data_IF_922605064730
#
_entry.id   IF_922605064730
#
_cell.length_a   1.000
_cell.length_b   1.000
_cell.length_c   1.000
_cell.angle_alpha   90.00
_cell.angle_beta   90.00
_cell.angle_gamma   90.00
#
_symmetry.space_group_name_H-M   'P 1'
#
loop_
_entity.id
_entity.type
_entity.pdbx_description
1 polymer ?
#
# COMPACT_ATOMS: atom_id res chain seq x y z
N UNK A 1 2.93 -7.28 12.40
CA UNK A 1 2.91 -6.14 11.28
C UNK A 1 2.25 -4.66 11.77
N UNK A 2 2.96 -3.67 11.57
CA UNK A 2 3.22 -2.79 11.56
C UNK A 2 2.84 -1.64 10.56
N UNK A 3 1.53 -1.30 10.01
CA UNK A 3 1.41 -0.32 9.28
C UNK A 3 2.49 0.80 8.70
N UNK A 4 3.13 1.01 8.13
CA UNK A 4 3.64 2.96 8.17
C UNK A 4 3.65 3.17 6.48
N UNK A 5 3.40 4.31 6.05
CA UNK A 5 3.51 4.44 4.74
C UNK A 5 4.96 6.04 4.67
N UNK A 6 4.66 6.65 3.35
CA UNK A 6 5.42 7.71 3.55
C UNK A 6 4.88 8.81 4.44
N UNK A 7 5.97 9.72 5.07
CA UNK A 7 6.09 10.79 6.20
C UNK A 7 4.53 11.60 5.47
N UNK A 8 4.79 11.82 4.24
CA UNK A 8 4.06 13.07 3.56
C UNK A 8 2.49 12.35 3.07
N UNK A 9 2.00 10.84 3.25
CA UNK A 9 0.56 10.44 2.81
C UNK A 9 0.04 11.36 3.84
N UNK A 10 0.07 11.53 5.01
CA UNK A 10 -1.10 11.79 5.86
C UNK A 10 -1.78 13.22 5.16
N UNK A 11 -0.61 14.12 4.89
CA UNK A 11 -0.62 15.38 4.59
C UNK A 11 -1.31 15.37 3.03
N UNK A 12 -0.63 14.89 2.32
CA UNK A 12 -1.12 14.69 1.02
C UNK A 12 -2.71 13.91 0.82
N UNK A 13 -3.27 12.35 1.63
CA UNK A 13 -4.89 12.30 1.72
C UNK A 13 -5.55 13.07 2.48
N UNK A 14 -5.43 14.63 3.22
CA UNK A 14 -5.84 14.91 3.93
C UNK A 14 -6.39 13.86 5.27
N UNK A 15 -5.87 13.46 6.10
CA UNK A 15 -5.76 12.22 6.83
C UNK A 15 -6.19 12.95 8.14
N UNK A 16 -7.30 12.69 8.73
CA UNK A 16 -8.20 12.93 9.82
C UNK A 16 -8.48 12.17 10.55
N UNK A 17 -8.31 11.45 11.87
CA UNK A 17 -8.68 10.34 12.41
C UNK A 17 -8.92 9.11 12.06
N UNK A 18 -8.00 8.76 11.03
CA UNK A 18 -7.71 7.16 10.06
C UNK A 18 -8.67 7.50 8.85
N UNK A 19 -9.23 8.98 8.77
CA UNK A 19 -9.63 8.82 7.23
C UNK A 19 -9.28 9.80 6.43
N UNK A 20 -9.29 9.51 5.33
CA UNK A 20 -8.52 10.29 4.08
C UNK A 20 -9.81 11.41 3.78
N UNK A 21 -9.28 12.49 2.93
CA UNK A 21 -10.49 13.75 2.58
C UNK A 21 -11.44 14.09 3.56
N UNK A 22 -11.02 14.15 5.00
CA UNK A 22 -11.98 14.27 5.91
C UNK A 22 -12.31 15.68 6.05
N UNK A 23 -11.70 16.96 5.47
CA UNK A 23 -11.79 18.01 5.46
C UNK A 23 -12.75 18.82 4.22
N UNK A 24 -12.93 17.52 2.88
CA UNK A 24 -13.65 18.11 1.79
C UNK A 24 -15.15 17.90 2.24
N UNK A 25 -15.49 17.43 3.35
CA UNK A 25 -16.59 17.06 3.73
C UNK A 25 -17.54 18.04 4.86
N UNK A 26 -18.74 18.28 4.87
CA UNK A 26 -19.18 18.82 6.14
C UNK A 26 -19.34 17.99 6.99
N UNK A 27 -19.48 17.89 8.46
CA UNK A 27 -20.12 16.62 9.86
C UNK A 27 -21.01 16.20 8.79
N UNK A 28 -21.99 16.76 8.46
CA UNK A 28 -23.13 16.07 7.88
C UNK A 28 -23.00 15.11 7.23
N UNK A 29 -21.98 15.52 5.90
CA UNK A 29 -21.52 14.94 4.88
C UNK A 29 -21.02 13.88 4.82
N UNK A 30 -19.89 14.29 6.08
CA UNK A 30 -19.01 12.53 6.30
C UNK A 30 -19.42 11.75 6.89
N UNK A 31 -20.69 11.83 8.20
CA UNK A 31 -21.42 10.43 8.21
C UNK A 31 -22.05 9.79 7.03
N UNK A 32 -22.59 10.27 6.32
CA UNK A 32 -23.61 9.74 5.14
C UNK A 32 -22.25 9.18 4.25
N UNK A 33 -20.22 9.83 4.34
CA UNK A 33 -19.99 9.66 3.18
C UNK A 33 -19.72 8.07 3.10
N UNK A 34 -19.53 7.56 1.99
CA UNK A 34 -18.40 6.26 2.20
C UNK A 34 -17.05 6.20 2.94
N UNK A 35 -16.55 5.90 3.63
CA UNK A 35 -15.36 5.96 4.41
C UNK A 35 -13.97 5.23 3.92
N UNK A 36 -13.57 6.24 3.07
CA UNK A 36 -11.75 5.88 2.90
C UNK A 36 -10.80 5.85 4.01
N UNK A 37 -10.67 4.94 4.31
CA UNK A 37 -9.48 4.74 5.68
C UNK A 37 -8.31 4.84 4.84
N UNK A 38 -7.11 5.57 5.78
CA UNK A 38 -5.83 5.32 6.08
C UNK A 38 -4.89 4.24 5.27
N UNK A 39 -5.90 2.81 5.69
CA UNK A 39 -5.49 1.55 5.15
C UNK A 39 -5.82 1.48 3.36
N UNK A 40 -6.79 2.39 2.87
CA UNK A 40 -7.45 2.49 1.85
C UNK A 40 -6.32 3.23 0.31
N UNK A 41 -6.19 3.85 1.60
CA UNK A 41 -4.64 4.74 0.75
C UNK A 41 -3.79 4.14 0.85
N UNK A 42 -3.23 3.79 1.92
CA UNK A 42 -1.85 2.70 1.64
C UNK A 42 -1.87 1.49 0.87
N UNK A 43 -3.20 0.87 0.85
CA UNK A 43 -3.55 -0.32 -0.14
C UNK A 43 -3.38 0.54 -1.90
N UNK A 44 -4.05 1.47 -1.73
CA UNK A 44 -3.76 2.04 -3.35
C UNK A 44 -2.11 2.37 -3.56
N UNK A 45 -1.40 2.90 -2.32
CA UNK A 45 -0.02 3.18 -2.72
C UNK A 45 0.61 1.60 -2.91
N UNK A 46 0.50 0.66 -2.35
CA UNK A 46 0.96 -0.47 -2.07
C UNK A 46 1.11 -1.21 -3.68
N UNK A 47 -0.39 -1.18 -4.10
CA UNK A 47 -0.80 -1.52 -5.65
C UNK A 47 0.58 -0.71 -6.76
N UNK A 48 0.56 0.34 -6.99
CA UNK A 48 1.03 1.17 -7.47
C UNK A 48 2.63 1.02 -7.32
N UNK A 49 3.36 0.77 -6.16
CA UNK A 49 4.65 0.20 -5.72
C UNK A 49 4.85 -1.11 -6.21
N UNK A 50 3.97 -2.21 -6.04
CA UNK A 50 4.40 -3.52 -6.55
C UNK A 50 4.00 -3.50 -7.81
N UNK A 51 3.07 -2.83 -8.78
CA UNK A 51 3.60 -2.77 -9.69
C UNK A 51 5.03 -1.93 -10.50
N UNK A 52 5.38 -1.47 -9.73
CA UNK A 52 6.44 -0.21 -10.25
C UNK A 52 7.57 -1.30 -9.76
N UNK A 53 7.50 -1.94 -9.08
CA UNK A 53 8.42 -3.27 -8.63
C UNK A 53 9.76 -2.37 -8.38
N UNK A 54 9.94 -1.23 -7.58
CA UNK A 54 10.45 -0.39 -7.01
C UNK A 54 10.40 -0.40 -5.21
N UNK A 55 10.97 -0.71 -4.55
CA UNK A 55 10.60 -0.07 -2.78
C UNK A 55 11.43 1.15 -2.53
N UNK A 56 10.77 1.54 -1.88
CA UNK A 56 10.97 3.09 -1.20
C UNK A 56 12.15 3.27 -0.39
N UNK A 57 12.04 4.32 0.27
CA UNK A 57 13.21 4.68 0.97
C UNK A 57 12.62 3.89 2.94
N UNK A 58 13.59 3.83 3.97
CA UNK A 58 13.07 3.82 4.93
C UNK A 58 13.04 4.92 6.16
N UNK A 59 14.13 5.75 5.59
CA UNK A 59 14.06 7.13 5.95
C UNK A 59 12.74 7.95 5.73
N UNK A 60 12.29 7.48 4.44
CA UNK A 60 10.98 8.26 3.83
C UNK A 60 9.54 7.90 4.81
N UNK A 61 9.42 6.62 5.54
CA UNK A 61 8.52 5.98 6.36
C UNK A 61 8.37 7.38 7.48
N UNK A 62 6.67 6.88 7.54
CA UNK A 62 6.36 7.71 8.81
C UNK A 62 6.98 7.04 10.29
N UNK A 63 7.05 7.44 11.24
CA UNK A 63 7.50 6.82 12.52
C UNK A 63 7.26 6.22 13.27
N UNK A 64 5.63 6.88 13.24
CA UNK A 64 4.16 5.69 14.11
C UNK A 64 3.87 4.76 12.95
N UNK A 65 3.43 3.71 13.48
CA UNK A 65 2.12 3.18 13.03
C UNK A 65 0.55 3.14 13.07
N UNK A 66 0.11 3.52 12.06
CA UNK A 66 -1.09 3.71 11.80
C UNK A 66 -2.19 2.82 11.77
N UNK A 67 -2.07 1.46 11.54
CA UNK A 67 -2.77 0.23 12.02
C UNK A 67 -1.79 -0.87 12.64
N UNK A 68 -2.41 -1.53 13.24
CA UNK A 68 -2.52 -2.97 14.28
C UNK A 68 -2.70 -3.80 13.03
N UNK A 69 -2.56 -4.78 12.10
CA UNK A 69 -2.87 -5.89 11.83
C UNK A 69 -4.21 -5.16 10.30
N UNK A 70 -4.53 -6.05 9.65
CA UNK A 70 -4.96 -5.83 8.62
C UNK A 70 -6.61 -5.17 9.10
N UNK A 71 -6.86 -4.29 8.72
CA UNK A 71 -9.09 -3.97 8.71
C UNK A 71 -9.62 -4.91 8.55
N UNK A 72 -10.53 -5.07 9.18
CA UNK A 72 -11.82 -6.30 9.11
C UNK A 72 -12.16 -6.59 7.56
N UNK A 73 -12.32 -5.59 6.89
CA UNK A 73 -12.53 -5.90 5.44
C UNK A 73 -11.38 -6.28 4.60
N UNK A 74 -10.04 -6.09 5.11
CA UNK A 74 -8.40 -7.12 4.63
C UNK A 74 -8.27 -8.11 5.20
N UNK A 75 -8.80 -8.45 5.80
CA UNK A 75 -8.73 -9.65 6.66
C UNK A 75 -8.82 -10.94 5.80
N UNK A 76 -9.51 -11.27 5.22
CA UNK A 76 -9.87 -12.17 4.19
C UNK A 76 -8.85 -12.19 2.85
N UNK A 77 -8.02 -10.74 2.99
CA UNK A 77 -7.40 -10.85 1.77
C UNK A 77 -5.94 -11.00 1.87
N UNK A 78 -5.80 -11.43 3.39
CA UNK A 78 -3.66 -11.95 3.56
C UNK A 78 -3.14 -12.39 2.34
N UNK A 79 -3.45 -13.42 2.36
CA UNK A 79 -2.85 -14.50 1.38
C UNK A 79 -2.73 -13.88 -0.23
N UNK A 80 -3.93 -13.02 -0.46
CA UNK A 80 -3.73 -12.06 -1.77
C UNK A 80 -2.85 -11.36 -2.10
N UNK A 81 -2.84 -10.40 -0.85
CA UNK A 81 -1.87 -9.46 -0.33
C UNK A 81 -0.42 -9.75 -0.71
N UNK A 82 0.20 -11.12 -0.17
CA UNK A 82 1.49 -11.82 0.43
C UNK A 82 1.68 -12.17 -0.94
N UNK A 83 1.03 -12.79 -2.11
CA UNK A 83 1.06 -13.41 -3.24
C UNK A 83 1.63 -11.95 -4.03
N UNK A 84 1.13 -11.05 -4.00
CA UNK A 84 1.03 -9.83 -4.52
C UNK A 84 2.74 -9.24 -4.44
N UNK A 85 3.25 -9.29 -3.44
CA UNK A 85 4.49 -9.27 -2.51
C UNK A 85 5.96 -10.37 -3.34
N UNK A 86 5.25 -11.11 -3.51
CA UNK A 86 6.18 -12.68 -3.73
C UNK A 86 6.52 -12.31 -5.27
N UNK A 87 5.28 -11.89 -6.12
CA UNK A 87 5.42 -11.77 -7.31
C UNK A 87 6.16 -11.08 -7.78
N UNK A 88 5.69 -9.69 -6.91
CA UNK A 88 6.93 -8.28 -7.02
C UNK A 88 8.48 -8.47 -6.61
N UNK A 89 8.50 -8.95 -5.70
CA UNK A 89 10.15 -9.42 -5.44
C UNK A 89 10.59 -10.44 -6.64
N UNK A 90 10.10 -11.20 -6.53
CA UNK A 90 10.30 -12.55 -7.84
C UNK A 90 10.68 -11.62 -9.36
N UNK A 91 9.99 -10.49 -9.25
CA UNK A 91 10.29 -9.63 -10.63
C UNK A 91 11.20 -8.94 -10.58
N UNK A 92 11.34 -8.20 -9.18
CA UNK A 92 12.34 -7.19 -9.00
C UNK A 92 13.59 -7.71 -8.92
N UNK A 93 14.21 -9.37 -8.96
CA UNK A 93 15.21 -10.27 -8.57
C UNK A 93 15.19 -10.74 -9.75
N UNK A 94 14.47 -11.13 -11.08
CA UNK A 94 14.78 -11.56 -12.23
C UNK A 94 14.53 -12.95 -11.98
N UNK A 95 13.90 -13.54 -10.95
CA UNK A 95 14.15 -14.90 -10.63
C UNK A 95 13.08 -15.50 -11.80
N UNK A 96 13.28 -16.66 -12.44
CA UNK A 96 12.34 -17.04 -13.77
C UNK A 96 11.64 -17.75 -12.85
N UNK A 97 10.33 -18.09 -13.57
CA UNK A 97 9.45 -18.90 -13.61
C UNK A 97 9.67 -20.51 -13.11
N UNK A 98 10.34 -20.77 -14.08
CA UNK A 98 10.98 -22.13 -14.24
C UNK A 98 12.19 -22.56 -12.57
N UNK A 99 12.51 -21.83 -11.89
CA UNK A 99 13.75 -21.69 -11.11
C UNK A 99 13.26 -21.84 -9.73
N UNK A 100 12.68 -23.39 -9.52
CA UNK A 100 11.62 -23.38 -8.00
C UNK A 100 12.66 -23.11 -7.14
N UNK A 101 13.67 -23.50 -6.68
CA UNK A 101 14.76 -23.33 -5.96
C UNK A 101 14.57 -22.04 -5.25
N UNK A 102 14.83 -21.05 -6.14
CA UNK A 102 14.46 -19.37 -6.18
C UNK A 102 13.73 -19.16 -5.71
N UNK A 103 12.37 -19.48 -6.65
CA UNK A 103 10.97 -19.01 -5.75
C UNK A 103 10.47 -19.87 -4.26
N UNK A 104 10.82 -20.93 -3.77
CA UNK A 104 10.58 -21.24 -2.63
C UNK A 104 11.58 -21.02 -1.89
N UNK A 105 12.57 -20.56 -1.93
CA UNK A 105 13.99 -19.65 -1.11
C UNK A 105 12.73 -18.21 -0.89
N UNK A 106 12.56 -17.58 -1.67
CA UNK A 106 11.35 -16.15 -1.43
C UNK A 106 10.52 -16.55 -0.82
N UNK A 107 9.47 -17.83 -1.14
CA UNK A 107 8.58 -18.07 -0.03
C UNK A 107 8.80 -18.03 1.29
N UNK A 108 9.92 -18.56 1.59
CA UNK A 108 10.36 -18.87 3.27
C UNK A 108 10.47 -17.50 3.74
N UNK A 109 11.10 -17.05 2.79
CA UNK A 109 11.92 -15.63 3.11
C UNK A 109 10.78 -14.90 3.79
N UNK A 110 9.90 -14.59 3.10
CA UNK A 110 8.50 -13.56 2.90
C UNK A 110 7.44 -14.07 3.92
N UNK A 111 6.63 -15.06 3.70
CA UNK A 111 5.65 -15.22 4.12
C UNK A 111 6.05 -16.17 5.69
N UNK A 112 5.05 -15.85 6.64
CA UNK A 112 5.11 -16.56 7.80
C UNK A 112 3.45 -17.32 8.08
N UNK A 113 3.15 -18.42 7.83
CA UNK A 113 1.40 -19.19 7.46
C UNK A 113 0.73 -18.92 9.10
N UNK A 114 1.74 -18.19 10.61
CA UNK A 114 1.20 -18.45 11.93
C UNK A 114 0.72 -16.89 11.91
N UNK A 115 1.85 -15.71 10.88
CA UNK A 115 0.86 -14.41 11.11
C UNK A 115 -0.31 -14.17 10.73
N UNK A 116 -0.63 -12.97 11.21
CA UNK A 116 -2.11 -12.91 10.72
C UNK A 116 -2.57 -11.94 9.86
N UNK A 117 -0.91 -11.15 9.09
CA UNK A 117 -0.54 -10.96 7.40
C UNK A 117 0.30 -11.74 6.53
N UNK A 118 0.01 -13.32 6.78
CA UNK A 118 0.83 -14.16 6.28
C UNK A 118 2.12 -13.79 5.94
N UNK A 119 2.64 -12.69 6.36
CA UNK A 119 4.06 -11.92 6.06
C UNK A 119 4.69 -12.41 7.00
N UNK A 120 6.26 -12.58 7.05
CA UNK A 120 7.25 -12.77 8.05
C UNK A 120 7.41 -11.13 8.24
N UNK A 121 8.35 -10.94 9.43
CA UNK A 121 8.41 -9.37 9.29
C UNK A 121 9.27 -8.67 8.55
N UNK A 122 10.41 -9.12 8.14
CA UNK A 122 10.68 -8.89 6.57
C UNK A 122 9.85 -8.32 5.57
N UNK A 123 8.75 -9.81 5.59
CA UNK A 123 7.85 -9.34 4.35
C UNK A 123 6.65 -8.01 4.65
N UNK A 124 6.28 -7.93 6.07
CA UNK A 124 5.62 -6.82 6.65
C UNK A 124 6.32 -5.62 6.21
N UNK A 125 7.71 -5.41 6.46
CA UNK A 125 8.89 -3.87 6.54
C UNK A 125 9.02 -3.83 4.86
N UNK A 126 9.32 -4.93 3.64
CA UNK A 126 8.77 -5.10 2.39
C UNK A 126 7.32 -4.00 2.05
N UNK A 127 6.57 -4.31 2.31
CA UNK A 127 5.39 -3.97 2.11
C UNK A 127 5.05 -2.43 2.34
N UNK A 128 5.43 -1.75 3.45
CA UNK A 128 5.69 -0.57 3.75
C UNK A 128 6.47 -0.10 2.70
N UNK A 129 7.60 -0.55 2.29
CA UNK A 129 8.55 -0.13 1.41
C UNK A 129 7.73 0.33 0.54
N UNK A 130 7.73 -0.94 -0.32
CA UNK A 130 6.62 -0.82 -1.39
C UNK A 130 5.68 0.03 -1.53
N UNK A 131 4.69 0.30 -0.39
CA UNK A 131 3.28 1.77 -0.14
C UNK A 131 4.12 2.97 -0.59
N UNK A 132 5.44 3.05 0.07
CA UNK A 132 6.24 4.08 -0.04
C UNK A 132 6.60 4.92 -1.52
N UNK A 133 6.97 3.56 -2.07
CA UNK A 133 7.77 3.96 -3.52
C UNK A 133 6.25 4.38 -3.97
N UNK A 134 5.19 3.39 -4.20
CA UNK A 134 4.02 3.91 -4.88
C UNK A 134 3.47 5.20 -4.28
N UNK A 135 3.35 5.61 -3.49
CA UNK A 135 3.22 6.82 -2.72
C UNK A 135 3.75 8.20 -3.79
N UNK A 136 5.30 7.47 -3.41
CA UNK A 136 6.60 8.69 -4.28
C UNK A 136 5.38 8.75 -5.70
N UNK A 137 5.63 7.43 -6.91
CA UNK A 137 5.03 7.56 -7.91
C UNK A 137 3.64 8.43 -7.94
N UNK A 138 2.88 8.26 -6.94
CA UNK A 138 1.48 8.99 -7.23
C UNK A 138 1.80 10.61 -7.39
N UNK A 139 2.60 10.85 -6.08
CA UNK A 139 2.65 12.35 -6.03
C UNK A 139 3.69 13.20 -6.95
N UNK A 140 4.88 12.75 -7.74
CA UNK A 140 5.37 13.13 -9.02
C UNK A 140 4.53 12.79 -10.26
N UNK A 141 3.47 12.12 -10.28
CA UNK A 141 2.31 11.96 -11.36
C UNK A 141 1.38 12.30 -11.25
N UNK A 142 0.52 12.80 -10.39
CA UNK A 142 -0.36 13.27 -10.20
C UNK A 142 -0.59 14.27 -8.92
N UNK A 143 -1.20 15.63 -9.38
CA UNK A 143 -1.18 16.32 -8.11
C UNK A 143 -2.26 16.24 -6.67
N UNK A 144 -1.89 16.75 -5.66
CA UNK A 144 -2.39 16.24 -4.37
C UNK A 144 -3.99 16.33 -4.53
N UNK A 145 -4.75 14.78 -4.10
CA UNK A 145 -6.34 15.84 -4.36
C UNK A 145 -6.72 15.97 -3.46
N UNK A 146 -7.79 17.13 -3.69
CA UNK A 146 -8.67 17.86 -2.43
C UNK A 146 -9.54 17.01 -2.14
N UNK A 147 -10.13 15.92 -2.82
CA UNK A 147 -11.05 15.31 -2.61
C UNK A 147 -11.00 13.90 -3.06
N UNK A 148 -11.97 12.79 -2.35
CA UNK A 148 -11.38 11.27 -2.87
C UNK A 148 -12.36 10.75 -4.93
N UNK A 149 -13.05 11.32 -4.84
CA UNK A 149 -13.29 12.10 -6.69
C UNK A 149 -12.31 11.98 -7.54
N UNK A 150 -11.40 13.32 -6.59
CA UNK A 150 -10.21 13.72 -7.66
C UNK A 150 -8.95 12.38 -7.55
N UNK A 151 -8.98 12.29 -6.14
CA UNK A 151 -7.92 10.95 -6.46
C UNK A 151 -8.51 9.91 -7.23
N UNK A 152 -9.48 9.22 -7.26
CA UNK A 152 -10.19 8.53 -8.27
C UNK A 152 -9.76 8.34 -9.65
N UNK A 153 -10.02 9.78 -9.79
CA UNK A 153 -10.06 9.89 -11.52
C UNK A 153 -8.26 10.21 -11.52
N UNK A 154 -7.65 10.57 -10.75
CA UNK A 154 -5.91 10.82 -11.11
C UNK A 154 -5.37 9.38 -10.87
N UNK A 155 -5.68 8.45 -9.53
CA UNK A 155 -5.45 7.23 -10.05
C UNK A 155 -5.73 5.99 -10.95
N UNK A 156 -7.53 6.22 -11.33
CA UNK A 156 -7.53 5.62 -12.34
C UNK A 156 -6.67 6.05 -13.81
N UNK A 157 -6.42 6.98 -13.83
CA UNK A 157 -5.46 8.47 -14.96
C UNK A 157 -4.07 7.13 -14.95
N UNK A 158 -3.64 7.37 -13.92
CA UNK A 158 -2.12 6.82 -13.76
C UNK A 158 -2.01 5.13 -14.36
N UNK A 159 -2.78 4.56 -14.04
CA UNK A 159 -3.34 3.29 -14.29
C UNK A 159 -2.89 2.74 -15.99
N UNK A 160 -4.71 3.57 -16.19
CA UNK A 160 -4.30 3.66 -17.62
C UNK A 160 -3.43 4.23 -18.52
N UNK A 161 -2.44 4.90 -18.17
CA UNK A 161 -1.02 5.29 -18.80
C UNK A 161 0.04 4.62 -18.62
N UNK A 162 -0.43 3.16 -18.22
CA UNK A 162 0.81 2.03 -18.16
C UNK A 162 0.34 0.91 -18.46
N UNK A 163 -0.98 0.74 -19.28
CA UNK A 163 -1.75 -0.35 -20.16
C UNK A 163 -1.29 0.14 -21.87
#
# INVERSE_FOLDING_TARGET
MAFKLHSRARTWFDVVDARAFARSLTPAQREAAPRFLMFDAFYCCLLVGLDGGRQGRAADLEPTDFFRGYPESYRGQAELIAGLLVDAELRRQDILPDDKESIEAEMVRLLDLKSQTRLSQEGDELLNLYAAAGFQRMDDRMPAPHTLEDFLVGYHRLWSANA
#
